data_IF_290785356252
#
_entry.id   IF_290785356252
#
_cell.length_a   1.000
_cell.length_b   1.000
_cell.length_c   1.000
_cell.angle_alpha   90.00
_cell.angle_beta   90.00
_cell.angle_gamma   90.00
#
_symmetry.space_group_name_H-M   'P 1'
#
loop_
_entity.id
_entity.type
_entity.pdbx_description
1 polymer ?
#
# COMPACT_ATOMS: atom_id res chain seq x y z
N UNK A 1 2.43 2.41 35.88
CA UNK A 1 1.79 2.78 35.09
C UNK A 1 2.35 3.83 34.08
N UNK A 2 1.27 4.16 32.84
CA UNK A 2 1.92 4.48 31.48
C UNK A 2 3.31 4.99 30.82
N UNK A 3 3.37 4.20 30.54
CA UNK A 3 4.60 4.02 29.30
C UNK A 3 3.86 4.62 27.76
N UNK A 4 4.29 5.65 27.26
CA UNK A 4 3.61 7.06 26.27
C UNK A 4 3.73 5.95 24.90
N UNK A 5 2.26 5.57 24.28
CA UNK A 5 2.53 5.09 22.95
C UNK A 5 1.89 6.96 22.80
N UNK A 6 1.96 7.95 22.95
CA UNK A 6 2.40 9.16 21.96
C UNK A 6 3.35 9.02 20.71
N UNK A 7 2.63 7.80 19.75
CA UNK A 7 3.52 8.20 18.27
C UNK A 7 2.72 8.59 17.70
N UNK A 8 2.78 10.66 17.45
CA UNK A 8 2.18 10.80 16.74
C UNK A 8 1.33 10.53 15.56
N UNK A 9 0.39 11.23 15.68
CA UNK A 9 -0.28 11.64 14.43
C UNK A 9 0.35 12.46 13.31
N UNK A 10 1.11 11.93 12.59
CA UNK A 10 1.49 12.94 11.57
C UNK A 10 0.60 13.62 10.78
N UNK A 11 0.66 15.07 10.85
CA UNK A 11 -0.24 15.55 9.97
C UNK A 11 0.53 17.04 9.73
N UNK A 12 1.22 16.62 8.87
CA UNK A 12 2.09 18.01 8.11
C UNK A 12 1.82 18.36 6.65
N UNK A 13 1.39 19.20 5.92
CA UNK A 13 0.61 19.86 5.08
C UNK A 13 1.70 19.71 3.52
N UNK A 14 0.51 20.04 2.43
CA UNK A 14 -0.47 21.18 2.35
C UNK A 14 -1.76 20.52 1.18
N UNK A 15 -2.82 20.75 1.61
CA UNK A 15 -4.35 21.38 0.40
C UNK A 15 -4.07 21.23 -0.97
N UNK A 16 -5.39 20.10 -1.43
CA UNK A 16 -5.74 19.77 -2.35
C UNK A 16 -6.45 18.27 -2.24
N UNK A 17 -5.79 17.44 -2.13
CA UNK A 17 -5.40 15.95 -2.02
C UNK A 17 -4.94 15.51 -0.95
N UNK A 18 -5.88 15.07 -0.23
CA UNK A 18 -5.76 14.07 1.33
C UNK A 18 -5.18 13.04 1.16
N UNK A 19 -4.23 12.00 1.04
CA UNK A 19 -3.37 10.68 0.25
C UNK A 19 -4.52 9.81 1.68
N UNK A 20 -5.11 8.88 0.48
CA UNK A 20 -5.89 8.31 1.91
C UNK A 20 -5.32 6.78 1.89
N UNK A 21 -5.78 5.67 2.48
CA UNK A 21 -4.91 4.41 2.79
C UNK A 21 -4.60 4.45 1.84
N UNK A 22 -5.61 3.73 0.65
CA UNK A 22 -5.24 3.52 -0.62
C UNK A 22 -4.21 3.28 -1.33
N UNK A 23 -3.89 5.38 -1.29
CA UNK A 23 -2.48 6.12 -2.07
C UNK A 23 -1.21 5.53 -1.25
N UNK A 24 -1.16 5.45 -0.04
CA UNK A 24 -0.10 5.48 0.54
C UNK A 24 0.23 3.51 0.84
N UNK A 25 -0.21 2.92 0.74
CA UNK A 25 -0.25 1.71 0.38
C UNK A 25 0.31 1.30 -1.13
N UNK A 26 -0.44 2.04 -2.32
CA UNK A 26 -0.22 1.26 -3.37
C UNK A 26 0.99 2.32 -3.88
N UNK A 27 1.36 3.57 -2.96
CA UNK A 27 2.69 4.04 -3.27
C UNK A 27 3.84 3.06 -2.45
N UNK A 28 3.41 2.64 -1.58
CA UNK A 28 4.35 1.56 -0.59
C UNK A 28 4.85 0.21 -1.64
N UNK A 29 3.31 -0.05 -2.02
CA UNK A 29 3.57 -1.42 -3.12
C UNK A 29 4.34 -1.20 -3.84
N UNK A 30 4.59 0.15 -4.99
CA UNK A 30 5.09 0.41 -6.08
C UNK A 30 6.80 0.23 -5.86
N UNK A 31 7.06 0.99 -4.66
CA UNK A 31 8.80 1.66 -4.56
C UNK A 31 9.21 0.07 -3.94
N UNK A 32 8.65 -0.68 -2.90
CA UNK A 32 8.54 -2.07 -2.72
C UNK A 32 9.05 -3.11 -3.63
N UNK A 33 7.76 -3.14 -4.80
CA UNK A 33 8.01 -4.24 -6.13
C UNK A 33 9.22 -3.78 -6.87
N UNK A 34 9.43 -2.40 -7.53
CA UNK A 34 10.01 -1.73 -8.17
C UNK A 34 11.38 -2.02 -7.91
N UNK A 35 11.61 -0.92 -6.64
CA UNK A 35 13.22 -1.01 -6.13
C UNK A 35 13.98 -1.87 -6.18
N UNK A 36 12.74 -3.27 -5.14
CA UNK A 36 13.03 -4.34 -4.73
C UNK A 36 14.29 -4.56 -3.96
N UNK A 37 14.40 -4.00 -2.63
CA UNK A 37 15.60 -3.67 -1.48
C UNK A 37 15.64 -4.95 -0.98
N UNK A 38 14.75 -6.35 -0.70
CA UNK A 38 15.64 -7.35 -0.17
C UNK A 38 16.36 -8.42 -1.30
N UNK A 39 16.91 -9.49 -0.63
CA UNK A 39 17.55 -10.06 -1.29
C UNK A 39 16.95 -10.89 -2.35
N UNK A 40 15.54 -11.28 -2.27
CA UNK A 40 14.53 -11.98 -2.85
C UNK A 40 13.22 -11.76 -2.46
N UNK A 41 12.02 -12.17 -2.69
CA UNK A 41 10.28 -12.31 -2.03
C UNK A 41 9.90 -10.73 -2.61
N UNK A 42 10.54 -10.24 -2.79
CA UNK A 42 10.05 -8.37 -2.66
C UNK A 42 8.57 -8.21 -3.32
N UNK A 43 8.84 -9.00 -4.48
CA UNK A 43 7.15 -9.34 -4.39
C UNK A 43 6.17 -9.38 -3.63
N UNK A 44 6.07 -10.44 -2.99
CA UNK A 44 5.57 -10.85 -1.91
C UNK A 44 5.60 -10.08 -0.71
N UNK A 45 6.67 -9.32 -0.15
CA UNK A 45 7.00 -8.26 1.06
C UNK A 45 6.05 -7.69 0.60
N UNK A 46 6.12 -6.72 -0.43
CA UNK A 46 5.30 -5.71 -1.30
C UNK A 46 4.13 -5.41 -1.04
N UNK A 47 3.27 -7.16 -1.41
CA UNK A 47 1.79 -7.01 -1.42
C UNK A 47 1.20 -7.75 0.45
N UNK A 48 2.54 -8.19 1.21
CA UNK A 48 2.15 -8.19 2.06
C UNK A 48 1.80 -7.06 3.02
N UNK A 49 2.96 -6.00 2.64
CA UNK A 49 2.89 -5.01 3.55
C UNK A 49 2.22 -4.20 2.67
N UNK A 50 1.27 -3.42 2.16
CA UNK A 50 0.46 -3.35 0.86
C UNK A 50 -0.74 -3.29 2.19
N UNK A 51 -1.21 -4.77 2.03
CA UNK A 51 -2.49 -5.33 3.25
C UNK A 51 -2.44 -5.16 4.34
N UNK A 52 -0.96 -5.53 5.40
CA UNK A 52 -0.74 -4.46 6.10
C UNK A 52 -1.23 -2.92 6.64
N UNK A 53 -0.70 -2.30 5.96
CA UNK A 53 -0.99 -0.67 5.57
C UNK A 53 -2.23 -0.59 5.84
N UNK A 54 -3.26 -1.28 5.17
CA UNK A 54 -4.42 -1.34 4.51
C UNK A 54 -4.90 -1.59 5.60
N UNK A 55 -5.16 -2.57 6.57
CA UNK A 55 -5.58 -3.10 7.81
C UNK A 55 -5.26 -2.39 8.96
N UNK A 56 -4.03 -1.73 9.01
CA UNK A 56 -3.61 -0.93 10.31
C UNK A 56 -3.75 0.43 10.07
N UNK A 57 -4.45 1.02 8.98
CA UNK A 57 -5.42 2.59 8.18
C UNK A 57 -6.47 2.35 8.84
N UNK A 58 -7.33 0.84 9.21
CA UNK A 58 -8.32 0.76 9.26
C UNK A 58 -9.80 0.72 7.97
N UNK A 59 -8.51 0.35 7.08
CA UNK A 59 -9.12 0.20 5.63
C UNK A 59 -9.11 -1.20 4.91
N UNK A 60 -9.72 -2.19 5.71
CA UNK A 60 -9.03 -3.77 5.31
C UNK A 60 -9.64 -3.62 3.93
N UNK A 61 -8.37 -4.73 3.45
CA UNK A 61 -9.00 -5.33 1.93
C UNK A 61 -8.92 -6.50 1.79
N UNK A 62 -10.18 -7.34 0.84
CA UNK A 62 -10.43 -8.31 0.70
C UNK A 62 -10.34 -8.79 -0.94
N UNK A 63 -8.86 -8.49 -1.46
CA UNK A 63 -8.74 -8.90 -3.35
C UNK A 63 -9.25 -10.58 -3.75
N UNK A 64 -9.41 -10.21 -4.63
CA UNK A 64 -9.90 -11.70 -5.64
C UNK A 64 -8.46 -12.32 -5.26
N UNK A 65 -8.86 -13.61 -5.46
CA UNK A 65 -7.37 -14.50 -5.36
C UNK A 65 -6.47 -14.44 -6.55
N UNK A 66 -4.91 -13.99 -6.29
CA UNK A 66 -4.16 -13.77 -7.45
C UNK A 66 -4.12 -12.12 -8.00
N UNK A 67 -4.97 -11.63 -7.40
CA UNK A 67 -5.18 -10.13 -8.09
C UNK A 67 -4.22 -8.92 -7.93
N UNK A 68 -3.84 -9.21 -6.24
CA UNK A 68 -2.57 -8.50 -5.48
C UNK A 68 -1.31 -8.56 -6.44
N UNK A 69 -1.40 -9.77 -6.79
CA UNK A 69 0.26 -10.53 -6.99
C UNK A 69 -0.13 -10.16 -8.45
N UNK A 70 -0.78 -9.82 -9.21
CA UNK A 70 -1.47 -9.67 -10.53
C UNK A 70 -1.09 -8.29 -10.63
N UNK A 71 -1.71 -7.66 -9.81
CA UNK A 71 -0.95 -5.79 -9.57
C UNK A 71 0.22 -5.56 -9.42
N UNK A 72 0.58 -5.97 -8.49
CA UNK A 72 2.49 -6.00 -8.20
C UNK A 72 3.18 -6.70 -9.34
N UNK A 73 2.49 -7.26 -10.28
CA UNK A 73 3.31 -7.96 -11.98
C UNK A 73 3.17 -6.07 -12.87
N UNK A 74 1.99 -5.80 -12.96
CA UNK A 74 1.66 -4.79 -13.67
C UNK A 74 2.63 -3.65 -12.95
N UNK A 75 2.61 -3.46 -11.86
CA UNK A 75 3.31 -2.07 -11.49
C UNK A 75 4.75 -2.46 -11.70
N UNK A 76 5.40 -3.38 -11.86
CA UNK A 76 6.82 -4.26 -12.24
C UNK A 76 7.07 -4.01 -13.44
N UNK A 77 6.16 -4.37 -14.55
CA UNK A 77 6.11 -3.94 -15.96
C UNK A 77 6.14 -2.64 -16.43
N UNK A 78 5.27 -1.49 -15.44
CA UNK A 78 5.09 -0.46 -15.95
C UNK A 78 3.52 -0.34 -16.71
N UNK A 79 2.71 -1.28 -16.81
CA UNK A 79 1.74 -1.27 -16.93
C UNK A 79 0.89 -0.58 -16.10
N UNK A 80 0.72 -0.83 -14.90
CA UNK A 80 0.23 0.08 -13.62
C UNK A 80 0.94 1.00 -12.86
N UNK A 81 0.38 2.08 -12.85
CA UNK A 81 1.07 3.21 -11.42
C UNK A 81 0.80 3.08 -10.82
N UNK A 82 0.83 4.27 -10.02
CA UNK A 82 0.60 4.46 -8.52
C UNK A 82 -1.28 4.73 -8.10
N UNK A 83 -1.22 5.30 -9.04
CA UNK A 83 -2.97 6.16 -9.29
C UNK A 83 -4.02 4.42 -9.67
N UNK A 84 -3.76 3.49 -10.51
CA UNK A 84 -3.85 2.59 -11.01
C UNK A 84 -4.40 1.71 -9.78
N UNK A 85 -3.12 1.87 -9.48
CA UNK A 85 -2.80 0.53 -7.74
C UNK A 85 -3.72 0.98 -7.44
N UNK A 86 -3.48 2.75 -6.75
CA UNK A 86 -5.01 3.24 -5.87
C UNK A 86 -6.29 2.47 -6.01
N UNK A 87 -6.67 3.04 -7.14
CA UNK A 87 -8.02 2.47 -7.36
C UNK A 87 -8.65 1.22 -7.37
N UNK A 88 -7.69 -0.12 -7.80
CA UNK A 88 -7.53 -1.39 -7.63
C UNK A 88 -7.73 -1.24 -6.15
N UNK A 89 -6.81 -1.06 -5.42
CA UNK A 89 -6.79 -1.08 -3.60
C UNK A 89 -8.19 -0.76 -2.89
N UNK A 90 -8.56 0.50 -3.31
CA UNK A 90 -9.81 1.33 -3.24
C UNK A 90 -11.21 0.01 -3.40
N UNK A 91 -11.24 -0.36 -4.66
CA UNK A 91 -12.04 -1.34 -4.85
C UNK A 91 -12.20 -3.01 -4.05
N UNK A 92 -11.60 -2.97 -3.52
CA UNK A 92 -11.31 -4.23 -2.62
C UNK A 92 -11.45 -4.03 -1.03
N UNK A 93 -11.65 -3.25 -0.58
CA UNK A 93 -12.03 -2.25 0.49
C UNK A 93 -13.43 -3.33 0.97
N UNK A 94 -13.19 -3.32 2.49
CA UNK A 94 -14.56 -3.77 3.16
C UNK A 94 -14.50 -2.70 4.40
#
# INVERSE_FOLDING_TARGET
MVAAVARHRVDPPRLGVDSDPAWRAAALLHTLAVLRPLPSANARFACATAVAYMFASGAGIDPPYGALVDLARELISGEADVYAAADRLRSWQI
#
